data_IF_317092925130
#
_entry.id   IF_317092925130
#
_cell.length_a   1.000
_cell.length_b   1.000
_cell.length_c   1.000
_cell.angle_alpha   90.00
_cell.angle_beta   90.00
_cell.angle_gamma   90.00
#
_symmetry.space_group_name_H-M   'P 1'
#
loop_
_entity.id
_entity.type
_entity.pdbx_description
1 polymer ?
#
# COMPACT_ATOMS: atom_id res chain seq x y z
N UNK A 1 68.23 -25.13 60.21
CA UNK A 1 68.22 -24.81 58.97
C UNK A 1 67.17 -24.74 58.20
N UNK A 2 66.16 -24.45 58.09
CA UNK A 2 64.72 -24.55 57.13
C UNK A 2 65.18 -23.74 56.16
N UNK A 3 64.98 -24.61 54.61
CA UNK A 3 65.02 -23.22 53.73
C UNK A 3 62.95 -22.99 53.35
N UNK A 4 62.84 -21.92 53.85
CA UNK A 4 61.71 -21.43 53.20
C UNK A 4 61.57 -22.12 51.50
N UNK A 5 60.31 -22.71 51.16
CA UNK A 5 60.31 -22.67 49.61
C UNK A 5 59.60 -21.45 49.12
N UNK A 6 59.88 -20.53 48.41
CA UNK A 6 60.09 -18.97 47.77
C UNK A 6 58.57 -19.52 46.61
N UNK A 7 57.03 -19.34 47.26
CA UNK A 7 56.02 -19.41 47.12
C UNK A 7 56.24 -19.27 45.13
N UNK A 8 56.09 -19.93 44.34
CA UNK A 8 56.08 -19.74 42.88
C UNK A 8 55.01 -18.41 42.34
N UNK A 9 55.07 -17.45 41.53
CA UNK A 9 53.81 -16.56 41.31
C UNK A 9 53.15 -17.64 40.66
N UNK A 10 52.17 -17.36 41.31
CA UNK A 10 50.81 -17.66 40.74
C UNK A 10 50.15 -16.83 39.41
N UNK A 11 50.12 -18.18 38.91
CA UNK A 11 49.84 -17.65 37.20
C UNK A 11 48.75 -15.79 37.09
N UNK A 12 48.81 -15.05 36.32
CA UNK A 12 47.88 -13.91 36.30
C UNK A 12 46.68 -14.81 35.53
N UNK A 13 45.54 -14.39 36.07
CA UNK A 13 44.13 -14.81 35.52
C UNK A 13 44.32 -14.35 34.14
N UNK A 14 43.44 -15.43 33.13
CA UNK A 14 43.02 -14.97 31.89
C UNK A 14 42.36 -13.84 31.53
N UNK A 15 42.75 -12.89 31.08
CA UNK A 15 42.03 -11.24 30.42
C UNK A 15 40.73 -11.88 29.74
N UNK A 16 39.66 -11.61 30.29
CA UNK A 16 38.66 -12.24 29.41
C UNK A 16 38.11 -11.05 29.21
N UNK A 17 38.22 -11.17 27.59
CA UNK A 17 38.21 -9.92 26.51
C UNK A 17 36.77 -9.91 26.20
N UNK A 18 35.93 -8.74 26.14
CA UNK A 18 34.95 -8.44 25.51
C UNK A 18 34.61 -8.92 24.56
N UNK A 19 33.49 -9.30 23.73
CA UNK A 19 32.84 -9.64 22.01
C UNK A 19 31.42 -9.22 21.68
N UNK A 20 30.97 -8.52 21.19
CA UNK A 20 29.72 -8.81 20.17
C UNK A 20 29.75 -9.11 18.79
N UNK A 21 28.62 -9.45 18.32
CA UNK A 21 28.68 -10.17 17.12
C UNK A 21 26.89 -9.95 17.10
N UNK A 22 26.75 -9.36 16.03
CA UNK A 22 25.37 -9.11 15.44
C UNK A 22 25.12 -9.10 14.26
N UNK A 23 24.14 -10.06 13.34
CA UNK A 23 23.51 -9.96 12.13
C UNK A 23 22.48 -9.19 11.72
N UNK A 24 22.18 -9.85 10.45
CA UNK A 24 20.73 -9.21 10.21
C UNK A 24 20.22 -10.42 9.16
N UNK A 25 19.09 -10.95 9.30
CA UNK A 25 18.88 -11.60 7.46
C UNK A 25 17.27 -11.24 7.94
N UNK A 26 16.74 -11.29 6.25
CA UNK A 26 17.84 -10.87 4.94
C UNK A 26 18.01 -9.11 5.03
N UNK A 27 19.03 -9.09 4.67
CA UNK A 27 19.56 -8.00 4.84
C UNK A 27 18.95 -6.65 3.95
N UNK A 28 18.00 -6.92 2.95
CA UNK A 28 17.08 -5.98 2.31
C UNK A 28 15.81 -7.12 2.28
N UNK A 29 14.85 -5.85 2.53
CA UNK A 29 13.32 -6.46 2.37
C UNK A 29 12.74 -5.59 1.13
N UNK A 30 11.20 -6.13 1.00
CA UNK A 30 10.39 -5.42 0.75
C UNK A 30 9.71 -3.91 1.12
N UNK A 31 9.10 -3.38 1.19
CA UNK A 31 8.22 -2.54 1.83
C UNK A 31 7.62 -2.67 2.91
N UNK A 32 7.69 -2.27 3.97
CA UNK A 32 7.00 -2.87 5.27
C UNK A 32 7.00 -4.30 5.59
N UNK A 33 8.33 -4.82 4.72
CA UNK A 33 9.02 -6.30 5.22
C UNK A 33 9.37 -6.63 6.61
N UNK A 34 9.71 -7.54 7.37
CA UNK A 34 10.91 -7.42 8.71
C UNK A 34 11.71 -7.60 8.33
N UNK A 35 12.98 -7.90 9.23
CA UNK A 35 13.83 -8.56 9.26
C UNK A 35 14.38 -9.90 10.96
N UNK A 36 14.71 -10.58 10.51
CA UNK A 36 15.13 -11.60 11.97
C UNK A 36 16.73 -10.32 12.78
N UNK A 37 16.65 -10.25 13.30
CA UNK A 37 17.76 -9.62 14.11
C UNK A 37 18.22 -10.56 14.95
N UNK A 38 19.48 -10.90 15.27
CA UNK A 38 20.48 -12.15 16.02
C UNK A 38 21.34 -11.46 16.76
N UNK A 39 22.00 -11.67 17.88
CA UNK A 39 22.74 -11.39 18.39
C UNK A 39 23.93 -12.13 19.36
N UNK A 40 24.90 -12.19 19.65
CA UNK A 40 25.59 -13.30 20.76
C UNK A 40 27.14 -12.17 20.94
N UNK A 41 27.11 -12.61 22.67
CA UNK A 41 28.13 -11.73 23.08
C UNK A 41 28.40 -12.14 24.29
N UNK A 42 30.22 -11.79 24.36
CA UNK A 42 30.65 -12.52 25.75
C UNK A 42 31.44 -11.55 26.66
N UNK A 43 31.53 -11.65 27.73
CA UNK A 43 32.40 -11.09 28.39
C UNK A 43 32.04 -9.78 28.81
N UNK A 44 30.33 -9.28 28.54
CA UNK A 44 29.90 -8.15 28.84
C UNK A 44 29.17 -7.99 29.70
N UNK A 45 29.05 -6.60 30.80
CA UNK A 45 28.26 -6.82 31.80
C UNK A 45 26.76 -6.61 31.43
N UNK A 46 26.03 -7.45 32.82
CA UNK A 46 24.96 -7.94 32.91
C UNK A 46 23.89 -6.92 32.60
N UNK A 47 23.03 -6.98 31.46
CA UNK A 47 22.27 -5.69 31.25
C UNK A 47 22.66 -4.66 30.92
N UNK A 48 24.12 -4.53 30.08
CA UNK A 48 23.84 -3.40 29.69
C UNK A 48 24.01 -3.77 27.92
N UNK A 49 23.58 -4.49 27.24
CA UNK A 49 22.86 -4.45 26.14
C UNK A 49 22.06 -4.19 25.44
N UNK A 50 21.96 -2.89 24.69
CA UNK A 50 20.86 -2.38 24.23
C UNK A 50 21.10 -2.53 22.32
N UNK A 51 19.41 -2.19 22.21
CA UNK A 51 19.69 -2.46 20.55
C UNK A 51 18.69 -1.24 20.72
N UNK A 52 19.34 -0.20 19.87
CA UNK A 52 19.01 1.34 19.39
C UNK A 52 18.61 2.06 20.71
N UNK A 53 19.03 1.80 21.63
CA UNK A 53 19.56 2.29 23.14
C UNK A 53 18.12 1.76 23.99
N UNK A 54 17.61 0.54 23.40
CA UNK A 54 16.66 -0.25 24.56
C UNK A 54 16.92 -1.30 25.23
N UNK A 55 16.65 -2.07 25.98
CA UNK A 55 17.66 -2.80 26.51
C UNK A 55 17.30 -4.10 26.09
N UNK A 56 17.85 -5.16 26.17
CA UNK A 56 17.65 -6.48 25.60
C UNK A 56 18.09 -7.33 27.07
N UNK A 57 16.83 -8.72 26.70
CA UNK A 57 17.04 -9.40 28.18
C UNK A 57 17.83 -10.26 28.15
N UNK A 58 18.31 -10.64 27.29
CA UNK A 58 19.78 -11.48 27.00
C UNK A 58 20.95 -11.36 26.15
N UNK A 59 21.77 -11.83 26.66
CA UNK A 59 23.09 -11.54 25.96
C UNK A 59 23.15 -11.91 24.64
N UNK A 60 22.32 -13.31 24.40
CA UNK A 60 22.76 -13.69 23.23
C UNK A 60 21.16 -13.99 22.83
N UNK A 61 20.58 -14.12 21.66
CA UNK A 61 18.99 -13.85 21.28
C UNK A 61 18.89 -13.41 19.77
N UNK A 62 17.91 -13.54 19.62
CA UNK A 62 16.98 -12.91 18.62
C UNK A 62 15.70 -12.64 18.20
N UNK A 63 15.33 -11.18 17.80
CA UNK A 63 14.32 -10.88 17.34
C UNK A 63 13.77 -10.45 16.37
N UNK A 64 12.28 -10.60 15.78
CA UNK A 64 11.76 -9.73 14.57
C UNK A 64 11.73 -8.35 14.87
N UNK A 65 12.24 -7.69 13.71
CA UNK A 65 11.68 -6.16 13.49
C UNK A 65 10.56 -5.97 13.32
N UNK A 66 9.97 -4.48 14.00
CA UNK A 66 8.72 -4.60 13.40
C UNK A 66 9.06 -4.17 11.47
N UNK A 67 7.57 -4.01 10.82
CA UNK A 67 7.78 -3.31 9.39
C UNK A 67 8.54 -2.20 9.21
N UNK A 68 9.00 -2.51 8.37
CA UNK A 68 10.30 -1.24 7.98
C UNK A 68 9.90 -0.22 6.82
N UNK A 69 9.25 0.88 6.79
CA UNK A 69 8.56 1.47 5.75
C UNK A 69 9.91 1.91 5.15
N UNK A 70 10.79 2.11 5.44
CA UNK A 70 12.11 2.83 5.15
C UNK A 70 13.84 1.91 5.19
N UNK A 71 14.48 2.25 4.68
CA UNK A 71 16.05 1.86 4.84
C UNK A 71 15.95 2.33 6.85
N UNK A 72 16.74 1.36 7.12
CA UNK A 72 16.65 1.30 8.64
C UNK A 72 18.10 0.73 9.33
N UNK A 73 18.68 1.41 10.38
CA UNK A 73 19.56 1.33 10.51
C UNK A 73 19.70 0.53 12.54
N UNK A 74 20.10 -0.47 12.66
CA UNK A 74 20.14 -0.91 13.73
C UNK A 74 21.35 -0.83 14.47
N UNK A 75 21.95 -0.39 15.93
CA UNK A 75 22.94 0.01 16.50
C UNK A 75 22.80 -0.86 17.89
N UNK A 76 23.55 -2.03 18.01
CA UNK A 76 23.62 -2.95 19.27
C UNK A 76 24.68 -2.65 19.57
N UNK A 77 24.78 -1.86 21.04
CA UNK A 77 25.73 -1.41 21.96
C UNK A 77 25.61 -2.40 23.12
N UNK A 78 27.05 -2.48 23.59
CA UNK A 78 27.24 -2.80 25.01
C UNK A 78 28.42 -2.61 25.64
N UNK A 79 28.63 -2.78 27.18
CA UNK A 79 29.37 -2.72 27.63
C UNK A 79 30.44 -3.37 28.19
N UNK A 80 31.55 -4.05 27.85
CA UNK A 80 32.34 -4.91 28.36
C UNK A 80 32.41 -5.35 30.65
N UNK A 81 32.97 -6.10 30.96
CA UNK A 81 33.32 -6.20 32.26
C UNK A 81 34.32 -5.51 32.21
N UNK A 82 35.13 -5.05 31.72
CA UNK A 82 36.56 -4.32 31.93
C UNK A 82 36.06 -3.06 31.42
N UNK A 83 34.62 -2.39 31.03
CA UNK A 83 34.35 -1.33 31.01
C UNK A 83 34.54 -0.60 29.65
N UNK A 84 35.25 -1.28 28.34
CA UNK A 84 34.78 -1.15 27.27
C UNK A 84 33.69 -1.09 26.49
N UNK A 85 33.75 0.03 25.83
CA UNK A 85 32.40 -0.05 24.77
C UNK A 85 32.61 -0.97 23.61
N UNK A 86 31.32 -1.23 23.07
CA UNK A 86 31.64 -2.16 22.10
C UNK A 86 29.77 -1.41 20.95
N UNK A 87 30.06 -1.74 19.64
CA UNK A 87 29.25 -1.45 18.92
C UNK A 87 29.29 -2.21 17.70
N UNK A 88 27.50 -2.22 17.25
CA UNK A 88 27.75 -2.92 16.04
C UNK A 88 26.96 -2.69 15.45
N UNK A 89 27.08 -2.16 13.93
CA UNK A 89 25.54 -1.54 13.03
C UNK A 89 25.80 -2.50 12.13
N UNK A 90 24.35 -2.63 11.89
CA UNK A 90 23.19 -3.38 10.88
C UNK A 90 22.41 -2.32 9.92
N UNK A 91 23.07 -2.47 8.76
CA UNK A 91 22.19 -1.74 7.66
C UNK A 91 20.75 -2.50 7.10
N UNK A 92 19.48 -2.41 6.74
CA UNK A 92 18.73 -3.03 6.41
C UNK A 92 18.36 -2.15 4.94
N UNK A 93 17.95 -2.31 3.73
CA UNK A 93 17.67 -1.82 2.41
C UNK A 93 16.05 -2.17 2.56
N UNK A 94 15.61 -1.26 2.28
CA UNK A 94 14.12 -1.13 2.16
C UNK A 94 13.68 -0.76 0.95
N UNK A 95 13.15 -2.06 -0.08
CA UNK A 95 12.54 -1.36 -1.48
C UNK A 95 11.65 -0.01 -1.57
N UNK A 96 11.39 0.46 -2.34
CA UNK A 96 10.89 1.75 -2.47
C UNK A 96 9.33 1.42 -2.35
N UNK A 97 8.46 2.32 -1.62
CA UNK A 97 6.94 2.09 -1.73
C UNK A 97 6.23 1.39 -2.86
N UNK A 98 5.42 0.80 -2.84
CA UNK A 98 4.89 0.50 -4.12
C UNK A 98 3.85 2.01 -4.53
N UNK A 99 4.37 2.53 -5.82
CA UNK A 99 3.85 4.32 -5.76
C UNK A 99 2.74 3.64 -6.60
N UNK A 100 1.23 4.03 -6.08
CA UNK A 100 0.01 4.19 -6.24
C UNK A 100 0.11 4.83 -7.05
N UNK A 101 -0.47 4.65 -8.48
CA UNK A 101 -0.96 4.97 -9.64
C UNK A 101 -2.06 6.02 -9.39
N UNK A 102 -2.56 7.35 -10.55
CA UNK A 102 -3.47 8.14 -10.03
C UNK A 102 -4.76 7.37 -10.45
N UNK A 103 -4.35 6.14 -11.19
CA UNK A 103 -5.53 5.11 -12.11
C UNK A 103 -5.87 3.76 -10.69
N UNK A 104 -4.90 3.89 -10.34
CA UNK A 104 -4.90 2.90 -8.99
C UNK A 104 -6.44 3.26 -7.77
N UNK A 105 -5.89 5.26 -7.42
CA UNK A 105 -6.63 5.64 -6.47
C UNK A 105 -7.88 5.63 -7.21
N UNK A 106 -8.24 6.11 -8.35
CA UNK A 106 -9.69 5.94 -8.69
C UNK A 106 -9.94 4.55 -8.85
N UNK A 107 -9.68 3.54 -9.06
CA UNK A 107 -10.30 2.19 -9.40
C UNK A 107 -10.71 1.90 -7.89
N UNK A 108 -9.70 1.72 -7.17
CA UNK A 108 -10.03 1.97 -5.22
C UNK A 108 -11.10 2.61 -4.85
N UNK A 109 -11.16 3.99 -5.46
CA UNK A 109 -12.52 4.83 -4.73
C UNK A 109 -13.78 3.83 -5.40
N UNK A 110 -13.78 3.75 -6.76
CA UNK A 110 -15.19 2.95 -7.32
C UNK A 110 -15.59 1.76 -6.63
N UNK A 111 -14.64 1.29 -6.72
CA UNK A 111 -14.92 -0.61 -6.02
C UNK A 111 -15.06 -0.68 -4.34
N UNK A 112 -15.02 0.70 -3.89
CA UNK A 112 -15.25 0.30 -2.64
C UNK A 112 -16.59 1.19 -2.37
N UNK A 113 -16.96 1.76 -3.12
CA UNK A 113 -19.20 2.06 -2.87
C UNK A 113 -19.75 1.76 -3.79
N UNK A 114 -20.92 1.97 -3.38
CA UNK A 114 -22.08 1.95 -4.34
C UNK A 114 -22.03 3.47 -5.22
N UNK A 115 -22.48 4.03 -5.89
CA UNK A 115 -22.51 4.67 -6.86
C UNK A 115 -24.23 5.21 -7.79
N UNK A 116 -24.26 6.41 -7.05
CA UNK A 116 -25.91 6.81 -7.64
C UNK A 116 -25.53 8.12 -9.16
N UNK A 117 -26.33 8.03 -10.12
CA UNK A 117 -26.08 9.60 -11.17
C UNK A 117 -26.57 10.63 -10.38
N UNK A 118 -26.05 11.54 -10.53
CA UNK A 118 -26.45 12.80 -10.21
C UNK A 118 -26.87 13.69 -10.98
N UNK A 119 -25.98 13.75 -12.33
CA UNK A 119 -26.28 14.70 -13.33
C UNK A 119 -25.30 14.20 -14.54
N UNK A 120 -25.96 14.47 -15.50
CA UNK A 120 -25.15 14.32 -16.97
C UNK A 120 -25.73 15.57 -17.29
N UNK A 121 -24.03 15.63 -17.82
CA UNK A 121 -23.42 16.75 -18.98
C UNK A 121 -22.43 16.72 -19.41
N UNK A 122 -22.41 17.59 -20.20
CA UNK A 122 -21.50 17.57 -21.22
C UNK A 122 -20.73 18.56 -21.79
N UNK A 123 -19.27 18.50 -22.08
CA UNK A 123 -18.60 19.74 -21.95
C UNK A 123 -17.70 19.51 -23.01
N UNK A 124 -16.82 20.35 -24.08
CA UNK A 124 -16.06 20.17 -24.48
C UNK A 124 -14.84 20.11 -24.09
N UNK A 125 -13.48 19.46 -24.87
CA UNK A 125 -12.11 19.04 -24.55
C UNK A 125 -11.46 20.06 -23.40
N UNK A 126 -11.71 21.24 -23.90
CA UNK A 126 -11.29 22.59 -23.01
C UNK A 126 -12.23 22.86 -21.82
N UNK A 127 -13.23 22.11 -21.57
CA UNK A 127 -13.90 22.41 -20.41
C UNK A 127 -15.41 23.44 -20.32
N UNK A 128 -15.64 23.97 -21.67
CA UNK A 128 -16.62 24.66 -21.80
C UNK A 128 -17.74 23.80 -22.00
N UNK A 129 -18.95 24.46 -20.73
CA UNK A 129 -20.73 23.79 -21.45
C UNK A 129 -20.83 23.36 -22.35
N UNK A 130 -21.59 21.88 -23.18
CA UNK A 130 -22.04 22.15 -24.09
C UNK A 130 -23.65 21.90 -23.80
N UNK A 131 -24.52 21.11 -23.26
CA UNK A 131 -25.22 20.83 -22.86
C UNK A 131 -25.91 19.44 -21.68
N UNK A 132 -26.87 19.69 -20.82
CA UNK A 132 -27.49 18.63 -19.65
C UNK A 132 -28.27 17.96 -20.49
N UNK A 133 -28.26 16.56 -20.04
CA UNK A 133 -29.64 15.70 -19.75
C UNK A 133 -30.76 15.17 -18.48
N UNK A 134 -32.05 16.05 -18.50
CA UNK A 134 -32.49 15.67 -17.43
C UNK A 134 -32.63 13.98 -17.32
N UNK A 135 -32.17 13.99 -15.94
CA UNK A 135 -32.28 12.59 -14.82
C UNK A 135 -33.88 11.41 -15.25
N UNK A 136 -33.84 10.63 -15.73
CA UNK A 136 -35.66 10.54 -15.18
C UNK A 136 -35.75 9.27 -13.92
N UNK A 137 -36.57 9.37 -13.59
CA UNK A 137 -36.94 8.82 -12.26
C UNK A 137 -36.36 7.46 -12.39
N UNK A 138 -36.30 7.02 -13.38
CA UNK A 138 -34.91 5.79 -13.54
C UNK A 138 -33.57 5.73 -13.19
N UNK A 139 -33.06 6.75 -13.66
CA UNK A 139 -31.82 7.12 -13.52
C UNK A 139 -31.51 7.17 -12.07
N UNK A 140 -32.16 8.44 -11.47
CA UNK A 140 -31.99 8.95 -10.30
C UNK A 140 -31.86 7.46 -9.29
N UNK A 141 -32.48 6.48 -9.45
CA UNK A 141 -32.59 5.30 -8.51
C UNK A 141 -31.88 4.29 -8.57
N UNK A 142 -30.98 4.00 -10.03
CA UNK A 142 -30.22 3.28 -10.53
C UNK A 142 -28.86 3.14 -9.43
N UNK A 143 -28.18 2.03 -9.04
CA UNK A 143 -26.80 2.00 -8.15
C UNK A 143 -25.84 1.45 -9.37
N UNK A 144 -25.02 1.77 -9.43
CA UNK A 144 -23.92 1.26 -10.08
C UNK A 144 -22.90 0.79 -9.07
N UNK A 145 -22.29 -0.21 -9.10
CA UNK A 145 -21.40 -1.13 -8.46
C UNK A 145 -20.45 -1.44 -9.37
N UNK A 146 -19.28 -1.12 -8.86
CA UNK A 146 -17.43 -1.38 -9.59
C UNK A 146 -16.59 -2.76 -8.75
N UNK A 147 -16.19 -4.00 -9.47
CA UNK A 147 -15.55 -5.05 -8.97
C UNK A 147 -14.24 -5.11 -9.31
N UNK A 148 -13.06 -5.48 -8.49
CA UNK A 148 -11.81 -5.26 -8.52
C UNK A 148 -11.25 -6.15 -10.04
N UNK A 149 -12.21 -7.19 -10.25
CA UNK A 149 -11.91 -8.24 -11.50
C UNK A 149 -12.45 -6.57 -12.62
N UNK A 150 -12.55 -5.83 -12.76
CA UNK A 150 -13.17 -4.63 -13.98
C UNK A 150 -14.92 -5.48 -13.98
N UNK A 151 -14.98 -5.97 -13.60
CA UNK A 151 -16.77 -5.64 -13.96
C UNK A 151 -17.33 -4.92 -12.90
N UNK A 152 -18.68 -4.71 -13.45
CA UNK A 152 -19.28 -3.78 -13.03
C UNK A 152 -21.03 -4.36 -12.51
N UNK A 153 -21.89 -3.52 -11.97
CA UNK A 153 -23.42 -4.00 -12.31
C UNK A 153 -24.19 -3.01 -11.70
N UNK A 154 -25.26 -2.92 -12.36
CA UNK A 154 -26.25 -1.98 -12.33
C UNK A 154 -27.47 -2.53 -11.56
N UNK A 155 -28.00 -2.11 -10.74
CA UNK A 155 -29.61 -2.41 -9.71
C UNK A 155 -30.04 -1.02 -9.93
N UNK A 156 -31.35 -1.83 -10.81
CA UNK A 156 -32.34 -1.17 -11.05
C UNK A 156 -33.92 -2.01 -9.96
N UNK A 157 -33.66 -2.50 -9.02
CA UNK A 157 -34.94 -3.00 -8.38
C UNK A 157 -35.70 -2.01 -8.27
N UNK A 158 -35.37 -0.50 -7.61
CA UNK A 158 -35.81 0.36 -7.15
C UNK A 158 -37.10 0.94 -8.48
N UNK A 159 -37.10 0.29 -9.67
CA UNK A 159 -37.51 0.83 -10.49
C UNK A 159 -38.18 -0.07 -10.97
N UNK A 160 -38.75 -1.71 -10.36
CA UNK A 160 -38.95 -2.21 -10.92
C UNK A 160 -38.32 -3.24 -11.43
N UNK A 161 -36.78 -3.29 -11.92
CA UNK A 161 -36.16 -4.05 -13.35
C UNK A 161 -35.29 -5.05 -11.91
N UNK A 162 -34.03 -5.76 -12.68
CA UNK A 162 -33.38 -6.46 -11.99
C UNK A 162 -32.12 -5.97 -11.84
N UNK A 163 -30.43 -6.84 -11.01
CA UNK A 163 -29.47 -6.35 -11.06
C UNK A 163 -29.12 -6.82 -12.46
N UNK A 164 -28.05 -6.01 -13.21
CA UNK A 164 -27.13 -6.47 -14.30
C UNK A 164 -25.62 -6.34 -14.13
N UNK A 165 -24.95 -7.52 -14.17
CA UNK A 165 -23.78 -7.75 -13.73
C UNK A 165 -23.16 -7.98 -15.32
N UNK A 166 -21.99 -7.38 -15.61
CA UNK A 166 -21.15 -7.65 -16.91
C UNK A 166 -19.60 -8.65 -16.81
N UNK A 167 -19.18 -8.74 -17.45
CA UNK A 167 -18.22 -9.94 -17.64
C UNK A 167 -16.81 -8.74 -16.59
N UNK A 168 -15.84 -10.06 -15.89
CA UNK A 168 -14.55 -8.93 -16.09
C UNK A 168 -14.07 -8.65 -16.67
N UNK A 169 -12.94 -7.58 -16.66
CA UNK A 169 -12.25 -6.39 -17.01
C UNK A 169 -13.39 -5.46 -18.13
N UNK A 170 -14.79 -5.66 -18.32
CA UNK A 170 -15.49 -4.92 -18.78
C UNK A 170 -15.34 -3.31 -18.74
N UNK A 171 -14.90 -2.42 -17.52
CA UNK A 171 -14.26 -0.85 -17.62
C UNK A 171 -12.68 -1.27 -17.34
N UNK A 172 -12.12 -0.06 -17.97
CA UNK A 172 -10.27 0.29 -17.34
C UNK A 172 -10.42 1.68 -17.40
N UNK A 173 -9.40 2.03 -16.52
CA UNK A 173 -8.89 3.39 -15.98
C UNK A 173 -7.81 3.61 -17.11
N UNK A 174 -7.58 4.94 -17.66
CA UNK A 174 -6.92 5.84 -18.59
C UNK A 174 -5.70 5.95 -17.17
N UNK A 175 -4.16 5.17 -17.54
CA UNK A 175 -2.65 5.42 -16.52
C UNK A 175 -3.01 6.68 -16.08
N UNK A 176 -3.14 8.14 -16.17
CA UNK A 176 -3.57 9.34 -15.70
C UNK A 176 -4.60 9.42 -14.70
N UNK A 177 -5.55 8.44 -14.81
CA UNK A 177 -6.70 8.42 -13.79
C UNK A 177 -7.63 9.85 -14.80
N UNK A 178 -7.69 10.21 -15.54
CA UNK A 178 -8.34 10.94 -16.01
C UNK A 178 -9.61 10.58 -16.35
N UNK A 179 -10.18 9.39 -17.05
CA UNK A 179 -10.52 8.88 -18.00
C UNK A 179 -10.91 7.24 -17.31
N UNK A 180 -12.64 7.16 -17.13
CA UNK A 180 -13.00 5.63 -17.36
C UNK A 180 -13.94 5.48 -18.54
N UNK A 181 -13.12 4.01 -19.44
CA UNK A 181 -13.82 3.50 -20.45
C UNK A 181 -14.35 1.95 -20.22
N UNK A 182 -15.36 1.84 -20.74
CA UNK A 182 -16.51 0.64 -20.48
C UNK A 182 -16.94 0.14 -21.64
N UNK A 183 -16.45 -1.54 -21.58
CA UNK A 183 -16.85 -2.00 -22.38
C UNK A 183 -18.16 -2.24 -23.22
N UNK A 184 -18.47 -2.14 -24.49
CA UNK A 184 -19.93 -2.11 -24.83
C UNK A 184 -20.25 -3.07 -26.14
N UNK A 185 -20.75 -4.07 -25.91
CA UNK A 185 -21.39 -5.50 -26.66
C UNK A 185 -22.28 -4.62 -27.26
N UNK A 186 -22.74 -4.54 -28.42
CA UNK A 186 -23.87 -3.70 -29.46
C UNK A 186 -25.03 -4.28 -28.85
N UNK A 187 -25.20 -4.68 -27.74
CA UNK A 187 -26.74 -4.95 -27.85
C UNK A 187 -27.54 -4.64 -26.44
N UNK A 188 -26.99 -3.82 -25.82
CA UNK A 188 -27.74 -3.14 -24.99
C UNK A 188 -28.33 -1.83 -25.25
N UNK A 189 -29.64 -1.99 -25.95
CA UNK A 189 -30.75 -1.07 -26.40
C UNK A 189 -31.28 -0.38 -25.30
N UNK A 190 -31.17 -0.81 -24.38
CA UNK A 190 -31.37 -0.37 -22.58
C UNK A 190 -30.68 -0.14 -21.31
N UNK A 191 -29.57 -0.11 -21.69
CA UNK A 191 -28.96 0.78 -20.76
C UNK A 191 -27.96 1.84 -20.91
N UNK A 192 -27.25 2.65 -20.53
CA UNK A 192 -26.57 3.35 -20.17
C UNK A 192 -25.12 3.18 -20.82
N UNK A 193 -24.70 2.80 -21.75
CA UNK A 193 -24.01 2.15 -22.58
C UNK A 193 -22.58 3.23 -23.06
N UNK A 194 -21.66 3.31 -22.26
CA UNK A 194 -19.84 4.08 -22.92
C UNK A 194 -19.93 2.81 -23.49
N UNK A 195 -20.11 2.98 -24.77
CA UNK A 195 -19.38 1.86 -25.96
C UNK A 195 -18.09 2.87 -26.45
N UNK A 196 -17.24 1.89 -26.71
CA UNK A 196 -16.00 2.49 -27.47
C UNK A 196 -15.76 1.83 -27.84
N UNK A 197 -16.04 2.19 -29.71
CA UNK A 197 -15.42 1.34 -30.74
C UNK A 197 -14.94 2.55 -31.60
N UNK A 198 -13.67 2.13 -32.45
CA UNK A 198 -12.76 2.76 -33.11
C UNK A 198 -13.43 3.71 -34.26
N UNK A 199 -13.92 5.05 -34.19
CA UNK A 199 -14.27 5.56 -35.40
C UNK A 199 -14.77 7.24 -35.50
N UNK A 200 -14.03 7.65 -33.99
CA UNK A 200 -14.00 9.96 -34.74
C UNK A 200 -15.02 10.43 -34.21
N UNK A 201 -16.11 10.84 -33.33
CA UNK A 201 -16.54 11.84 -32.79
C UNK A 201 -15.68 11.90 -31.00
N UNK A 202 -15.21 12.65 -30.38
CA UNK A 202 -14.62 12.35 -28.97
C UNK A 202 -16.04 13.73 -28.28
N UNK A 203 -16.63 13.37 -27.21
CA UNK A 203 -17.35 14.00 -26.45
C UNK A 203 -16.97 13.72 -24.69
N UNK A 204 -16.84 14.80 -24.12
CA UNK A 204 -16.69 14.30 -22.20
C UNK A 204 -18.34 14.35 -21.89
N UNK A 205 -18.12 13.90 -21.30
CA UNK A 205 -19.58 13.79 -20.31
C UNK A 205 -18.83 14.05 -18.98
N UNK A 206 -18.81 14.81 -18.46
CA UNK A 206 -18.44 14.72 -16.53
C UNK A 206 -20.00 14.13 -16.30
N UNK A 207 -19.57 12.77 -15.39
CA UNK A 207 -20.36 12.81 -14.54
C UNK A 207 -20.55 12.96 -13.15
N UNK A 208 -21.14 13.39 -12.28
CA UNK A 208 -21.24 13.71 -11.14
C UNK A 208 -21.59 12.20 -10.60
N UNK A 209 -20.97 11.38 -9.83
CA UNK A 209 -21.44 10.58 -9.03
C UNK A 209 -21.52 10.93 -7.54
N UNK A 210 -22.45 10.72 -6.85
CA UNK A 210 -22.92 10.63 -5.54
C UNK A 210 -22.44 9.25 -4.80
N UNK A 211 -22.19 9.30 -3.81
CA UNK A 211 -21.75 7.83 -2.45
C UNK A 211 -23.08 7.86 -2.04
N UNK A 212 -23.72 6.39 -2.52
CA UNK A 212 -25.57 6.53 -2.30
C UNK A 212 -25.26 6.30 -0.55
N UNK A 213 -24.55 5.77 -0.01
CA UNK A 213 -24.12 5.70 1.62
C UNK A 213 -24.16 7.63 2.26
N UNK A 214 -23.21 8.47 1.57
CA UNK A 214 -22.63 9.42 2.37
C UNK A 214 -23.24 10.66 1.68
N UNK A 215 -23.65 10.79 0.51
CA UNK A 215 -24.17 11.97 -0.62
C UNK A 215 -22.97 12.61 -0.87
N UNK A 216 -21.52 12.30 -1.22
CA UNK A 216 -20.20 12.53 -1.14
C UNK A 216 -20.16 12.40 -2.80
N UNK A 217 -20.21 14.10 -3.43
CA UNK A 217 -19.82 14.17 -4.88
C UNK A 217 -18.94 13.85 -5.01
N UNK A 218 -18.21 13.26 -5.97
CA UNK A 218 -17.24 12.99 -7.14
C UNK A 218 -17.50 13.51 -8.77
N UNK A 219 -16.81 14.43 -9.02
CA UNK A 219 -16.51 14.65 -10.96
C UNK A 219 -15.72 13.61 -11.23
N UNK A 220 -16.35 13.15 -12.19
CA UNK A 220 -16.30 12.39 -12.80
C UNK A 220 -15.77 12.63 -14.38
N UNK A 221 -14.92 12.74 -15.22
CA UNK A 221 -14.65 13.05 -16.35
C UNK A 221 -15.27 11.67 -17.27
N UNK A 222 -15.68 11.68 -17.72
CA UNK A 222 -16.04 10.46 -19.16
C UNK A 222 -16.06 11.17 -20.32
N UNK A 223 -15.15 9.99 -21.26
CA UNK A 223 -14.94 10.44 -22.72
C UNK A 223 -15.95 9.58 -23.75
N UNK A 224 -16.67 10.28 -24.12
CA UNK A 224 -17.88 9.42 -24.69
C UNK A 224 -17.29 9.33 -26.41
N UNK A 225 -17.21 8.41 -27.46
CA UNK A 225 -17.27 8.69 -28.80
C UNK A 225 -17.53 8.18 -29.51
N UNK A 226 -18.57 8.50 -30.36
CA UNK A 226 -19.50 7.75 -31.60
C UNK A 226 -19.03 8.25 -32.96
N UNK A 227 -19.54 7.10 -33.16
CA UNK A 227 -19.31 6.82 -35.16
C UNK A 227 -20.25 7.46 -35.71
N UNK A 228 -20.34 8.39 -36.99
CA UNK A 228 -21.55 8.87 -37.94
C UNK A 228 -21.58 7.92 -39.22
#
# INVERSE_FOLDING_TARGET
MGCRKKDDPKPDPPVLTPSLRAWVSPESVAYNGTVLLAWSSENIKVGSLLLNGSPLTTNNGNILSAPLPKDTVFIFTAIGINGQSLSKTLTVKVASPPVLTKADSVKMLLINKPWKLVDISSYTMDGKYIDSWTLTERDKVMIWYFYADGSRAIDETAYGGGVYKTAPNDFSISPDGTKIAFGGNKDYTKGFGIVVTEGTYKRIVPSIIENATTGEKTPIQVVETYKV
#
